data_IF_838275500306
#
_entry.id   IF_838275500306
#
_cell.length_a   1.000
_cell.length_b   1.000
_cell.length_c   1.000
_cell.angle_alpha   90.00
_cell.angle_beta   90.00
_cell.angle_gamma   90.00
#
_symmetry.space_group_name_H-M   'P 1'
#
loop_
_entity.id
_entity.type
_entity.pdbx_description
1 polymer ?
#
# COMPACT_ATOMS: atom_id res chain seq x y z
N UNK A 1 -46.18 -11.95 7.52
CA UNK A 1 -45.54 -12.38 6.24
C UNK A 1 -44.49 -11.82 6.34
N UNK A 2 -43.64 -12.25 6.73
CA UNK A 2 -41.56 -11.60 6.72
C UNK A 2 -41.49 -11.59 5.05
N UNK A 3 -40.88 -10.42 4.38
CA UNK A 3 -40.40 -10.48 3.32
C UNK A 3 -39.05 -11.27 3.48
N UNK A 4 -39.04 -12.17 3.07
CA UNK A 4 -37.55 -12.72 3.26
C UNK A 4 -37.28 -11.92 1.76
N UNK A 5 -35.74 -11.01 1.88
CA UNK A 5 -35.32 -10.73 0.68
C UNK A 5 -34.17 -11.12 0.28
N UNK A 6 -34.22 -12.17 -0.39
CA UNK A 6 -32.55 -12.52 -1.02
C UNK A 6 -31.86 -11.56 -1.42
N UNK A 7 -30.77 -11.05 -0.45
CA UNK A 7 -29.48 -10.19 -0.98
C UNK A 7 -28.68 -10.95 -2.12
N UNK A 8 -28.91 -11.19 -3.23
CA UNK A 8 -27.64 -11.82 -4.10
C UNK A 8 -26.50 -11.35 -3.72
N UNK A 9 -25.82 -11.31 -3.60
CA UNK A 9 -23.77 -10.82 -3.23
C UNK A 9 -23.25 -11.04 -4.51
N UNK A 10 -24.13 -10.64 -5.44
CA UNK A 10 -22.98 -9.94 -6.67
C UNK A 10 -22.52 -8.55 -6.89
N UNK A 11 -22.63 -8.26 -5.66
CA UNK A 11 -21.61 -6.78 -5.35
C UNK A 11 -20.43 -7.30 -6.14
N UNK A 12 -19.95 -6.00 -6.77
CA UNK A 12 -18.19 -5.93 -7.12
C UNK A 12 -17.59 -6.03 -5.06
N UNK A 13 -16.40 -6.88 -5.47
CA UNK A 13 -15.33 -6.74 -4.14
C UNK A 13 -14.65 -5.11 -3.66
N UNK A 14 -14.60 -4.90 -2.28
CA UNK A 14 -13.87 -3.80 -1.97
C UNK A 14 -12.44 -4.23 -2.41
N UNK A 15 -11.82 -4.71 -2.63
CA UNK A 15 -10.46 -4.99 -2.77
C UNK A 15 -9.94 -6.33 -3.69
N UNK A 16 -8.73 -6.68 -4.31
CA UNK A 16 -8.35 -7.77 -4.60
C UNK A 16 -8.38 -8.93 -3.53
N UNK A 17 -8.07 -8.38 -2.36
CA UNK A 17 -8.03 -9.68 -1.67
C UNK A 17 -9.34 -10.37 -0.74
N UNK A 18 -10.33 -10.03 -1.50
CA UNK A 18 -12.12 -9.82 -0.89
C UNK A 18 -12.29 -10.97 -2.46
N UNK A 19 -11.55 -10.77 -3.09
CA UNK A 19 -11.29 -11.68 -4.44
C UNK A 19 -10.91 -12.54 -4.52
N UNK A 20 -9.28 -12.66 -3.84
CA UNK A 20 -8.90 -13.99 -3.64
C UNK A 20 -9.59 -14.71 -2.70
N UNK A 21 -10.18 -14.41 -1.95
CA UNK A 21 -10.84 -15.18 -0.69
C UNK A 21 -12.01 -15.63 -1.35
N UNK A 22 -12.74 -15.70 -2.26
CA UNK A 22 -13.62 -15.53 -3.05
C UNK A 22 -13.33 -16.89 -3.89
N UNK A 23 -11.76 -17.38 -4.13
CA UNK A 23 -11.20 -17.90 -5.38
C UNK A 23 -10.92 -17.51 -6.29
N UNK A 24 -11.00 -15.86 -6.27
CA UNK A 24 -9.74 -15.66 -7.86
C UNK A 24 -8.70 -16.15 -7.81
N UNK A 25 -8.09 -16.40 -8.82
CA UNK A 25 -6.56 -16.68 -8.64
C UNK A 25 -5.31 -16.25 -9.84
N UNK A 26 -6.60 -15.24 -10.64
CA UNK A 26 -5.45 -14.76 -11.61
C UNK A 26 -5.53 -13.21 -11.49
N UNK A 27 -4.15 -13.22 -11.68
CA UNK A 27 -3.86 -11.79 -11.99
C UNK A 27 -3.98 -10.67 -13.11
N UNK A 28 -4.64 -9.65 -13.12
CA UNK A 28 -5.63 -8.76 -13.79
C UNK A 28 -6.11 -7.82 -13.15
N UNK A 29 -6.76 -6.54 -14.49
CA UNK A 29 -7.40 -5.65 -14.21
C UNK A 29 -8.69 -6.39 -13.29
N UNK A 30 -9.28 -5.97 -12.22
CA UNK A 30 -10.28 -5.98 -11.35
C UNK A 30 -11.08 -4.63 -11.32
N UNK A 31 -12.90 -4.56 -11.08
CA UNK A 31 -13.14 -3.49 -10.55
C UNK A 31 -13.45 -3.78 -9.18
N UNK A 32 -13.37 -2.74 -8.65
CA UNK A 32 -13.08 -2.87 -6.46
C UNK A 32 -14.82 -1.78 -6.59
N UNK A 33 -15.23 -1.80 -5.64
CA UNK A 33 -15.77 -0.82 -4.84
C UNK A 33 -15.85 -0.42 -3.13
N UNK A 34 -15.01 0.02 -3.00
CA UNK A 34 -13.98 0.15 -1.69
C UNK A 34 -14.82 1.17 -0.35
N UNK A 35 -15.84 1.59 -1.14
CA UNK A 35 -17.28 1.54 0.02
C UNK A 35 -18.36 0.65 0.29
N UNK A 36 -18.45 -0.19 -0.98
CA UNK A 36 -19.41 -1.07 -0.98
C UNK A 36 -20.77 -0.76 -2.26
N UNK A 37 -21.89 -2.06 -2.01
CA UNK A 37 -22.55 -1.14 -2.78
C UNK A 37 -23.76 -0.85 -2.64
N UNK A 38 -23.38 -0.13 -1.48
CA UNK A 38 -24.51 1.17 -0.29
C UNK A 38 -23.75 2.24 -0.49
N UNK A 39 -22.39 2.59 -0.53
CA UNK A 39 -21.24 3.69 -1.00
C UNK A 39 -21.72 4.54 -2.14
N UNK A 40 -21.30 5.48 -1.83
CA UNK A 40 -21.26 6.80 -2.65
C UNK A 40 -20.44 6.73 -3.78
N UNK A 41 -19.04 6.12 -3.71
CA UNK A 41 -18.34 6.09 -4.76
C UNK A 41 -18.45 4.43 -5.28
N UNK A 42 -18.15 5.49 -6.84
CA UNK A 42 -18.56 4.60 -7.78
C UNK A 42 -17.55 3.07 -8.43
N UNK A 43 -17.32 2.01 -8.29
CA UNK A 43 -16.54 1.02 -8.65
C UNK A 43 -15.34 1.56 -9.72
N UNK A 44 -14.26 1.30 -9.42
CA UNK A 44 -13.04 1.40 -10.53
C UNK A 44 -12.12 1.03 -10.24
N UNK A 45 -11.02 0.77 -11.23
CA UNK A 45 -10.55 -0.18 -12.34
C UNK A 45 -9.09 -0.55 -11.11
N UNK A 46 -8.55 -1.64 -10.88
CA UNK A 46 -7.47 -2.00 -10.04
C UNK A 46 -6.49 -2.90 -11.00
N UNK A 47 -5.37 -3.15 -10.66
CA UNK A 47 -4.64 -4.18 -10.86
C UNK A 47 -4.61 -5.13 -9.91
N UNK A 48 -5.10 -6.40 -9.78
CA UNK A 48 -5.07 -7.35 -8.75
C UNK A 48 -3.96 -8.35 -9.51
N UNK A 49 -3.18 -8.20 -8.43
CA UNK A 49 -1.77 -9.20 -8.19
C UNK A 49 -2.31 -10.28 -7.30
N UNK A 50 -3.05 -11.79 -8.11
CA UNK A 50 -3.34 -12.74 -7.29
C UNK A 50 -2.19 -13.84 -6.88
N UNK A 51 -1.73 -13.88 -5.36
CA UNK A 51 -0.62 -14.65 -4.73
C UNK A 51 -1.33 -15.96 -4.25
N UNK A 52 -0.70 -16.99 -5.20
CA UNK A 52 -1.31 -18.27 -4.65
C UNK A 52 -0.77 -19.27 -3.82
N UNK A 53 0.69 -18.88 -2.90
CA UNK A 53 0.73 -19.68 -2.02
C UNK A 53 2.47 -18.38 -1.43
N UNK A 54 1.57 -18.15 -0.38
CA UNK A 54 -0.03 -17.74 0.55
C UNK A 54 -0.91 -17.51 -0.09
N UNK A 55 -2.36 -17.80 -0.04
CA UNK A 55 -2.82 -17.18 -1.07
C UNK A 55 -3.11 -15.50 -0.20
N UNK A 56 -3.47 -14.48 -1.04
CA UNK A 56 -4.03 -13.27 -0.17
C UNK A 56 -3.73 -13.08 -2.49
N UNK A 57 -4.62 -11.40 -2.10
CA UNK A 57 -4.58 -10.61 -3.47
C UNK A 57 -4.16 -9.36 -2.69
N UNK A 58 -3.25 -8.72 -3.80
CA UNK A 58 -3.16 -7.37 -3.87
C UNK A 58 -3.68 -6.35 -4.69
N UNK A 59 -3.70 -5.16 -3.88
CA UNK A 59 -4.57 -4.08 -5.06
C UNK A 59 -3.37 -3.06 -5.04
N UNK A 60 -3.16 -2.88 -6.53
CA UNK A 60 -1.93 -2.05 -7.09
C UNK A 60 -3.02 -1.09 -7.94
N UNK A 61 -2.51 0.12 -7.20
CA UNK A 61 -3.12 1.63 -8.28
C UNK A 61 -1.80 2.17 -9.13
N UNK A 62 -1.68 2.20 -10.42
CA UNK A 62 -0.84 2.99 -11.21
C UNK A 62 -1.31 4.19 -11.21
N UNK A 63 -0.14 5.07 -11.19
CA UNK A 63 -0.47 6.47 -11.87
C UNK A 63 0.54 6.67 -13.15
N UNK A 64 0.13 8.38 -13.40
CA UNK A 64 0.75 8.55 -14.65
C UNK A 64 1.99 10.13 -14.03
N UNK A 65 2.57 10.42 -14.71
CA UNK A 65 3.41 11.55 -14.93
C UNK A 65 2.18 12.45 -15.42
N UNK A 66 1.83 13.96 -15.12
CA UNK A 66 0.95 14.61 -15.48
C UNK A 66 1.30 15.65 -15.84
N UNK A 67 2.60 16.04 -15.57
CA UNK A 67 3.36 17.43 -15.72
C UNK A 67 4.84 17.17 -15.10
N UNK A 68 5.73 17.65 -16.60
CA UNK A 68 7.07 17.17 -16.58
C UNK A 68 7.83 18.62 -16.81
N UNK A 69 8.01 18.99 -15.66
CA UNK A 69 8.59 20.60 -14.97
C UNK A 69 9.88 20.09 -13.95
N UNK A 70 10.34 21.00 -13.14
CA UNK A 70 10.77 21.11 -11.85
C UNK A 70 9.85 20.50 -10.86
N UNK A 71 8.58 20.46 -10.95
CA UNK A 71 7.45 20.12 -10.35
C UNK A 71 6.69 19.11 -11.33
N UNK A 72 6.87 17.80 -10.99
CA UNK A 72 5.57 16.43 -11.42
C UNK A 72 4.98 16.08 -10.35
N UNK A 73 3.91 15.89 -10.59
CA UNK A 73 2.05 15.81 -10.62
C UNK A 73 2.22 14.62 -10.59
N UNK A 74 1.16 13.49 -9.90
CA UNK A 74 1.39 12.03 -9.87
C UNK A 74 -0.64 12.31 -10.03
N UNK A 75 -1.23 11.40 -11.30
CA UNK A 75 -2.45 11.23 -11.59
C UNK A 75 -2.66 9.17 -11.46
N UNK A 76 -3.63 8.90 -10.91
CA UNK A 76 -3.80 7.38 -10.51
C UNK A 76 -4.54 7.24 -11.36
N UNK A 77 -4.39 6.58 -12.41
CA UNK A 77 -4.91 5.86 -13.78
C UNK A 77 -6.34 4.89 -13.32
N UNK A 78 -7.61 5.70 -13.85
CA UNK A 78 -8.66 5.46 -13.38
C UNK A 78 -9.40 5.42 -12.14
N UNK A 79 -8.83 5.93 -11.18
CA UNK A 79 -8.93 6.44 -9.95
C UNK A 79 -9.03 8.23 -9.11
N UNK A 80 -9.86 8.11 -9.31
CA UNK A 80 -10.27 9.69 -8.53
C UNK A 80 -9.34 9.85 -6.94
N UNK A 81 -9.17 10.73 -6.55
CA UNK A 81 -8.51 11.18 -5.47
C UNK A 81 -9.12 10.20 -4.31
N UNK A 82 -10.42 10.88 -4.42
CA UNK A 82 -11.56 9.94 -3.07
C UNK A 82 -11.36 9.03 -3.13
N UNK A 83 -11.40 8.21 -4.44
CA UNK A 83 -11.67 6.47 -3.81
C UNK A 83 -10.12 5.94 -3.82
N UNK A 84 -9.18 6.50 -4.59
CA UNK A 84 -7.86 6.12 -3.75
C UNK A 84 -7.48 6.39 -1.96
N UNK A 85 -7.75 7.47 -1.72
CA UNK A 85 -7.83 8.04 -0.15
C UNK A 85 -8.78 7.43 0.10
N UNK A 86 -9.85 7.07 -0.11
CA UNK A 86 -10.77 5.73 0.64
C UNK A 86 -10.25 4.44 0.53
N UNK A 87 -9.49 3.87 -0.50
CA UNK A 87 -8.80 2.54 -0.37
C UNK A 87 -7.80 2.35 0.65
N UNK A 88 -7.18 3.66 0.76
CA UNK A 88 -6.24 3.58 1.96
C UNK A 88 -6.55 3.69 2.94
N UNK A 89 -7.61 4.65 3.50
CA UNK A 89 -8.43 4.16 4.77
C UNK A 89 -9.21 2.59 4.93
N UNK A 90 -9.80 2.14 4.01
CA UNK A 90 -10.39 1.18 4.44
C UNK A 90 -9.07 -0.18 4.49
N UNK A 91 -8.07 -0.41 3.60
CA UNK A 91 -7.03 -1.42 3.59
C UNK A 91 -6.63 -1.54 4.75
N UNK A 92 -6.20 -2.80 4.88
CA UNK A 92 -5.45 -2.86 6.10
C UNK A 92 -4.28 -2.13 6.38
N UNK A 93 -3.08 -2.59 5.11
CA UNK A 93 -2.31 -1.47 5.45
C UNK A 93 -1.95 -1.13 3.59
N UNK A 94 -1.16 -0.37 3.18
CA UNK A 94 -0.76 0.57 2.37
C UNK A 94 0.71 1.05 1.73
N UNK A 95 1.47 0.80 0.80
CA UNK A 95 2.61 1.29 1.04
C UNK A 95 2.81 2.04 -0.45
N UNK A 96 3.69 2.73 -0.69
CA UNK A 96 4.69 3.26 -2.02
C UNK A 96 5.50 3.26 -2.04
N UNK A 97 6.42 3.45 -2.99
CA UNK A 97 8.42 3.56 -2.79
C UNK A 97 8.65 4.46 -3.71
N UNK A 98 9.63 4.86 -3.73
CA UNK A 98 10.39 5.67 -4.93
C UNK A 98 11.74 5.45 -4.87
N UNK A 99 12.11 5.27 -6.21
CA UNK A 99 13.70 4.95 -6.22
C UNK A 99 14.60 6.49 -6.66
N UNK A 100 15.29 7.24 -6.03
CA UNK A 100 16.39 8.30 -6.37
C UNK A 100 17.67 7.78 -6.97
N UNK A 101 17.60 8.19 -8.05
CA UNK A 101 18.95 8.07 -8.76
C UNK A 101 19.39 9.54 -8.72
N UNK A 102 20.79 9.89 -7.95
CA UNK A 102 21.80 10.90 -7.91
C UNK A 102 23.29 10.82 -8.36
N UNK A 103 23.82 12.33 -8.76
CA UNK A 103 25.07 12.37 -9.13
C UNK A 103 25.45 13.50 -8.36
N UNK A 104 26.11 13.67 -7.28
CA UNK A 104 26.25 15.03 -6.43
C UNK A 104 25.46 16.00 -5.89
N UNK A 105 24.07 15.17 -6.34
CA UNK A 105 22.89 15.68 -5.51
C UNK A 105 22.24 15.03 -4.48
N UNK A 106 22.10 15.43 -3.42
CA UNK A 106 21.95 14.49 -1.74
C UNK A 106 20.59 15.01 -2.07
N UNK A 107 19.63 13.74 -1.55
CA UNK A 107 18.36 13.72 -0.98
C UNK A 107 18.38 15.06 -0.30
N UNK A 108 18.71 14.50 0.83
CA UNK A 108 18.24 15.88 2.03
C UNK A 108 19.24 16.71 1.89
N UNK A 109 18.80 18.03 1.61
CA UNK A 109 20.13 19.03 1.75
C UNK A 109 19.11 20.22 1.76
N UNK A 110 19.53 21.41 2.61
CA UNK A 110 19.20 22.79 2.39
C UNK A 110 19.65 23.25 1.19
N UNK A 111 20.40 22.79 0.52
CA UNK A 111 20.99 23.35 -0.77
C UNK A 111 19.98 22.82 -1.98
N UNK A 112 19.49 21.81 -1.68
CA UNK A 112 18.70 20.65 -2.71
C UNK A 112 17.49 20.66 -1.85
N UNK A 113 16.42 21.45 -2.53
CA UNK A 113 14.63 21.36 -1.77
C UNK A 113 14.00 21.16 -2.73
N UNK A 114 14.56 19.51 -2.48
CA UNK A 114 13.28 18.88 -3.04
C UNK A 114 12.38 17.86 -1.96
N UNK A 115 11.40 18.42 -2.76
CA UNK A 115 10.04 17.86 -1.83
C UNK A 115 8.89 16.97 -2.23
N UNK A 116 8.85 16.04 -1.47
CA UNK A 116 8.04 14.80 -1.71
C UNK A 116 6.88 15.63 -1.13
N UNK A 117 5.65 14.89 -1.65
CA UNK A 117 4.10 15.50 -1.17
C UNK A 117 3.12 14.51 -1.06
N UNK A 118 2.53 14.12 -0.25
CA UNK A 118 1.48 13.12 0.39
C UNK A 118 0.13 14.29 -0.08
N UNK A 119 -1.27 13.62 0.92
CA UNK A 119 -2.04 14.54 0.75
C UNK A 119 -2.34 15.55 1.38
N UNK A 120 -1.67 16.04 2.49
CA UNK A 120 -1.56 16.82 3.37
C UNK A 120 -0.46 18.05 3.51
N UNK A 121 0.82 17.36 3.42
CA UNK A 121 1.88 18.26 3.93
C UNK A 121 3.18 17.29 3.04
N UNK A 122 4.33 18.20 2.88
CA UNK A 122 5.42 17.63 2.65
C UNK A 122 6.07 16.77 3.42
N UNK A 123 7.07 15.82 2.97
CA UNK A 123 7.23 14.54 4.05
C UNK A 123 9.02 14.96 4.08
N UNK A 124 9.06 15.67 5.27
CA UNK A 124 10.21 16.30 5.50
C UNK A 124 11.30 15.04 6.09
N UNK A 125 10.86 14.08 6.69
CA UNK A 125 11.83 13.33 7.68
C UNK A 125 11.73 11.77 6.90
N UNK A 126 12.29 11.42 5.62
CA UNK A 126 12.03 10.70 5.32
C UNK A 126 13.20 10.03 5.25
N UNK A 127 13.31 8.45 5.39
CA UNK A 127 14.10 8.08 5.39
C UNK A 127 14.80 6.72 4.68
N UNK A 128 15.60 6.60 3.93
CA UNK A 128 15.81 5.66 3.09
C UNK A 128 16.21 3.96 3.83
N UNK A 129 15.43 3.09 2.77
CA UNK A 129 15.62 1.88 3.33
C UNK A 129 16.84 1.43 3.65
N UNK A 130 18.08 1.62 3.17
CA UNK A 130 19.33 1.82 3.76
C UNK A 130 20.06 2.10 4.92
N UNK A 131 19.05 2.92 5.46
CA UNK A 131 19.29 3.42 6.84
C UNK A 131 18.80 2.14 7.63
N UNK A 132 17.90 1.61 7.99
CA UNK A 132 16.83 0.82 8.59
C UNK A 132 17.98 -0.61 8.62
N UNK A 133 18.60 -0.59 6.85
CA UNK A 133 19.59 -1.71 6.94
C UNK A 133 21.22 -1.67 7.57
N UNK A 134 21.50 -0.34 7.88
CA UNK A 134 22.64 -0.31 8.53
C UNK A 134 23.58 0.05 7.24
N UNK A 135 23.42 0.23 5.78
CA UNK A 135 23.73 0.08 4.99
C UNK A 135 24.12 1.25 4.22
N UNK A 136 24.02 2.44 3.90
CA UNK A 136 24.02 3.55 3.81
C UNK A 136 25.32 4.13 3.33
N UNK A 137 25.64 4.60 2.57
CA UNK A 137 27.25 5.05 2.24
C UNK A 137 27.24 6.04 3.25
N UNK A 138 28.60 6.08 3.97
CA UNK A 138 29.41 6.89 4.90
C UNK A 138 28.41 7.43 6.03
N UNK A 139 27.71 6.41 6.54
CA UNK A 139 26.87 6.58 7.39
C UNK A 139 25.54 7.39 7.36
N UNK A 140 25.55 7.96 6.00
CA UNK A 140 24.21 9.00 6.11
C UNK A 140 22.94 8.51 6.15
N UNK A 141 22.11 9.65 6.09
CA UNK A 141 20.41 8.98 5.95
C UNK A 141 20.10 8.54 4.88
N UNK A 142 20.95 8.41 3.47
CA UNK A 142 20.83 7.78 2.25
C UNK A 142 21.48 7.88 1.61
N UNK A 143 21.69 6.86 0.69
CA UNK A 143 23.11 6.91 -0.03
C UNK A 143 23.83 8.37 -1.07
N UNK A 144 22.20 8.84 -1.84
CA UNK A 144 22.61 10.33 -2.02
C UNK A 144 23.15 11.36 -1.44
N UNK A 145 22.83 11.01 -0.10
CA UNK A 145 23.44 12.23 0.84
C UNK A 145 24.80 12.47 0.95
N UNK A 146 26.07 11.07 0.88
CA UNK A 146 27.20 11.33 0.71
C UNK A 146 28.00 11.99 -1.01
N UNK A 147 27.03 12.76 -1.76
CA UNK A 147 27.17 13.89 -2.11
C UNK A 147 28.19 13.19 -3.24
N UNK A 148 28.41 12.27 -3.67
CA UNK A 148 29.85 11.36 -4.93
C UNK A 148 29.30 11.71 -6.43
N UNK A 149 30.10 11.47 -7.40
CA UNK A 149 30.43 11.95 -8.15
C UNK A 149 29.72 10.46 -9.09
N UNK A 150 29.10 10.38 -10.22
CA UNK A 150 28.63 9.61 -11.09
C UNK A 150 29.26 8.13 -11.63
N UNK A 151 30.72 7.98 -10.63
CA UNK A 151 31.29 7.15 -11.32
C UNK A 151 30.81 5.41 -10.96
N UNK A 152 30.15 5.74 -9.78
CA UNK A 152 29.45 4.80 -9.64
C UNK A 152 27.55 4.98 -9.21
N UNK A 153 26.71 4.31 -10.13
CA UNK A 153 25.64 4.16 -9.61
C UNK A 153 24.99 4.13 -8.43
N UNK A 154 24.68 5.41 -8.11
CA UNK A 154 23.90 5.58 -6.50
C UNK A 154 23.00 5.94 -6.65
N UNK A 155 22.32 4.88 -6.00
CA UNK A 155 20.22 5.24 -5.69
C UNK A 155 20.01 4.55 -4.20
N UNK A 156 19.03 5.60 -3.91
CA UNK A 156 18.41 5.42 -2.81
C UNK A 156 16.94 4.70 -3.23
N UNK A 157 16.27 3.98 -2.08
CA UNK A 157 15.30 3.42 -2.18
C UNK A 157 13.94 3.93 -0.35
N UNK A 158 13.26 4.48 -1.08
CA UNK A 158 12.37 4.60 0.29
C UNK A 158 11.02 4.13 0.30
N UNK A 159 10.72 3.75 1.36
CA UNK A 159 9.42 2.95 1.51
C UNK A 159 8.47 3.91 2.39
N UNK A 160 7.38 4.38 2.16
CA UNK A 160 6.44 5.15 2.32
C UNK A 160 5.15 4.35 2.91
N UNK A 161 4.63 3.56 4.22
CA UNK A 161 3.60 2.82 4.65
C UNK A 161 2.90 3.68 5.35
N UNK A 162 2.69 4.94 5.80
CA UNK A 162 2.22 5.44 6.54
C UNK A 162 1.51 6.09 5.66
N UNK A 163 -0.14 5.80 6.36
CA UNK A 163 -1.33 5.96 5.44
C UNK A 163 -1.66 7.47 5.13
N UNK A 164 -1.32 8.84 6.07
CA UNK A 164 -1.52 9.98 6.25
C UNK A 164 -0.54 10.31 5.32
N UNK A 165 0.82 9.48 4.96
CA UNK A 165 1.38 10.18 3.63
C UNK A 165 0.89 9.82 2.48
N UNK A 166 0.06 8.86 2.63
CA UNK A 166 -0.52 8.19 1.43
C UNK A 166 -1.47 8.77 0.05
N UNK A 167 -1.95 8.48 -0.70
CA UNK A 167 -0.49 8.65 -1.91
C UNK A 167 0.49 9.69 -2.04
N UNK A 168 1.48 9.68 -2.77
CA UNK A 168 2.68 10.55 -3.08
C UNK A 168 1.58 11.77 -4.53
N UNK A 169 1.46 12.58 -4.53
CA UNK A 169 0.78 13.70 -4.61
C UNK A 169 1.88 14.15 -6.00
N UNK A 170 2.50 14.83 -5.42
CA UNK A 170 3.78 15.59 -6.36
C UNK A 170 5.26 15.47 -5.58
N UNK A 171 6.03 15.76 -6.44
CA UNK A 171 7.10 15.89 -6.36
C UNK A 171 7.47 17.28 -6.57
N UNK A 172 8.62 18.32 -5.92
CA UNK A 172 9.24 19.08 -6.56
C UNK A 172 10.59 19.22 -6.96
N UNK A 173 11.53 19.02 -7.77
CA UNK A 173 13.01 19.13 -7.89
C UNK A 173 13.23 20.47 -8.02
N UNK A 174 14.52 20.99 -7.60
CA UNK A 174 15.32 21.90 -7.58
C UNK A 174 15.84 21.86 -8.50
N UNK A 175 16.42 22.85 -9.66
CA UNK A 175 17.19 22.97 -11.16
C UNK A 175 18.54 22.70 -10.13
N UNK A 176 19.08 21.73 -10.86
CA UNK A 176 20.62 21.10 -10.48
C UNK A 176 21.44 22.37 -11.69
N UNK A 177 22.70 22.21 -11.22
CA UNK A 177 23.99 22.77 -11.87
C UNK A 177 24.04 21.82 -12.97
N UNK A 178 25.26 22.32 -13.63
CA UNK A 178 25.94 21.45 -15.02
C UNK A 178 26.73 20.37 -14.55
N UNK A 179 26.89 18.94 -14.33
CA UNK A 179 26.96 18.41 -14.62
C UNK A 179 26.96 17.21 -12.88
N UNK A 180 25.61 17.76 -12.42
CA UNK A 180 24.76 17.14 -11.60
C UNK A 180 23.66 16.04 -11.67
N UNK A 181 23.56 15.44 -11.37
CA UNK A 181 22.11 14.57 -11.95
C UNK A 181 20.97 14.19 -10.87
N UNK A 182 19.66 14.31 -11.34
CA UNK A 182 18.84 13.56 -10.41
C UNK A 182 17.64 12.98 -10.90
N UNK A 183 17.51 11.79 -10.41
CA UNK A 183 15.74 11.44 -10.99
C UNK A 183 14.93 10.68 -9.77
N UNK A 184 13.77 11.00 -10.11
CA UNK A 184 12.86 10.21 -9.30
C UNK A 184 11.88 9.16 -9.84
N UNK A 185 11.63 8.15 -9.89
CA UNK A 185 11.20 6.87 -9.65
C UNK A 185 10.16 6.54 -8.95
N UNK A 186 9.01 6.44 -9.02
CA UNK A 186 7.83 6.44 -8.25
C UNK A 186 6.89 5.17 -8.34
N UNK A 187 7.07 4.10 -8.06
CA UNK A 187 6.25 2.97 -8.02
C UNK A 187 4.78 3.24 -7.36
N UNK A 188 4.00 2.09 -8.26
CA UNK A 188 2.85 2.51 -7.96
C UNK A 188 1.84 2.59 -6.66
N UNK A 189 1.18 2.55 -6.52
CA UNK A 189 0.60 2.24 -5.17
C UNK A 189 0.25 0.96 -4.37
N UNK A 190 0.50 0.41 -3.39
CA UNK A 190 0.62 -1.01 -2.86
C UNK A 190 -0.72 -0.90 -1.95
N UNK A 191 -2.11 -1.76 -1.80
CA UNK A 191 -2.72 -2.24 -0.71
C UNK A 191 -3.12 -3.69 -0.61
N UNK A 192 -2.52 -3.31 0.63
CA UNK A 192 -3.27 -5.22 1.23
C UNK A 192 -4.25 -5.11 2.38
N UNK A 193 -4.66 -6.17 1.85
CA UNK A 193 -6.13 -6.47 2.82
C UNK A 193 -5.81 -7.40 3.92
N UNK A 194 -4.68 -8.32 4.06
CA UNK A 194 -4.41 -9.54 4.78
C UNK A 194 -3.97 -8.44 5.95
N UNK A 195 -4.88 -9.44 7.72
CA UNK A 195 -4.72 -9.13 8.77
C UNK A 195 -3.70 -9.20 9.91
N UNK A 196 -2.98 -8.83 10.74
CA UNK A 196 -1.63 -8.84 11.28
C UNK A 196 -1.79 -10.40 12.13
N UNK A 197 -2.95 -10.83 12.51
CA UNK A 197 -2.93 -11.75 13.80
C UNK A 197 -4.62 -12.80 13.36
N UNK A 198 -4.58 -13.86 13.91
CA UNK A 198 -5.83 -14.69 13.72
C UNK A 198 -7.13 -13.81 14.36
N UNK A 199 -6.62 -12.99 15.99
CA UNK A 199 -7.74 -12.01 16.36
C UNK A 199 -8.27 -10.72 15.80
N UNK A 200 -7.71 -10.32 14.78
CA UNK A 200 -8.03 -9.16 13.73
C UNK A 200 -9.02 -10.20 12.85
N UNK A 201 -8.25 -11.00 12.35
CA UNK A 201 -9.73 -11.99 11.14
C UNK A 201 -10.56 -12.30 12.23
N UNK A 202 -10.99 -12.93 13.37
CA UNK A 202 -11.90 -13.01 13.88
C UNK A 202 -13.11 -12.09 13.75
N UNK A 203 -12.48 -10.86 14.64
CA UNK A 203 -13.15 -9.53 14.88
C UNK A 203 -13.79 -8.51 13.70
N UNK A 204 -12.57 -9.05 12.79
CA UNK A 204 -13.14 -8.00 11.60
C UNK A 204 -14.50 -8.43 10.78
N UNK A 205 -14.29 -10.17 10.75
CA UNK A 205 -15.16 -11.16 10.07
C UNK A 205 -16.65 -11.65 11.24
N UNK A 206 -16.69 -11.18 11.88
CA UNK A 206 -17.91 -11.75 13.35
C UNK A 206 -17.31 -13.18 13.85
N UNK A 207 -16.59 -13.68 13.40
CA UNK A 207 -16.08 -15.31 13.46
C UNK A 207 -16.55 -15.78 15.13
N UNK A 208 -17.81 -16.06 15.27
CA UNK A 208 -18.05 -16.60 17.04
C UNK A 208 -18.75 -17.76 16.40
N UNK A 209 -18.62 -18.93 17.51
CA UNK A 209 -19.84 -19.60 17.40
C UNK A 209 -19.39 -20.86 16.37
N UNK A 210 -20.37 -21.63 15.87
CA UNK A 210 -20.73 -22.10 14.69
C UNK A 210 -20.78 -22.05 13.24
N UNK A 211 -19.75 -20.63 13.33
CA UNK A 211 -19.50 -20.45 12.41
C UNK A 211 -18.36 -21.07 11.22
N UNK A 212 -19.07 -21.51 9.81
CA UNK A 212 -18.18 -22.36 9.30
C UNK A 212 -16.55 -21.48 8.80
N UNK A 213 -16.21 -20.43 9.11
CA UNK A 213 -14.98 -20.05 9.31
C UNK A 213 -14.02 -20.31 10.24
N UNK A 214 -14.70 -21.14 11.43
CA UNK A 214 -14.00 -21.17 12.59
C UNK A 214 -12.88 -22.47 12.17
N UNK A 215 -11.43 -22.71 12.56
CA UNK A 215 -10.80 -23.65 12.34
C UNK A 215 -10.56 -23.67 11.05
N UNK A 216 -9.81 -22.82 10.22
CA UNK A 216 -8.77 -23.04 8.98
C UNK A 216 -7.39 -22.06 8.53
N UNK A 217 -7.14 -22.65 7.47
CA UNK A 217 -5.83 -21.69 7.09
C UNK A 217 -5.99 -20.26 7.01
N UNK A 218 -5.15 -19.21 6.88
CA UNK A 218 -5.25 -17.69 6.84
C UNK A 218 -4.35 -17.66 6.45
N UNK A 219 -3.80 -16.29 5.47
CA UNK A 219 -2.53 -15.73 5.50
C UNK A 219 -2.75 -14.56 6.16
N UNK A 220 -1.57 -14.17 7.05
CA UNK A 220 -1.76 -13.47 8.15
C UNK A 220 -0.06 -12.50 7.59
N UNK A 221 0.07 -11.33 8.08
CA UNK A 221 0.74 -10.17 7.92
C UNK A 221 1.34 -9.52 9.18
N UNK A 222 2.00 -9.98 9.71
CA UNK A 222 2.36 -9.51 11.45
C UNK A 222 2.89 -8.07 11.27
N UNK A 223 3.97 -7.77 10.90
CA UNK A 223 4.11 -6.32 10.54
C UNK A 223 4.34 -6.00 9.36
N UNK A 224 2.79 -6.31 8.29
CA UNK A 224 2.38 -5.70 7.69
C UNK A 224 3.67 -5.35 6.43
N UNK A 225 3.95 -4.01 5.85
CA UNK A 225 4.90 -3.33 4.99
C UNK A 225 6.49 -4.02 5.59
N UNK A 226 6.31 -4.51 6.55
CA UNK A 226 7.77 -4.65 7.22
C UNK A 226 8.41 -5.62 6.26
N UNK A 227 9.69 -6.33 6.82
CA UNK A 227 10.85 -7.08 6.45
C UNK A 227 10.58 -8.87 6.43
N UNK A 228 9.12 -8.90 6.88
CA UNK A 228 8.82 -10.29 6.55
C UNK A 228 7.61 -10.40 5.46
N UNK A 229 7.87 -11.39 4.62
CA UNK A 229 6.59 -11.61 3.77
C UNK A 229 5.31 -12.49 4.63
N UNK A 230 4.12 -12.19 4.21
CA UNK A 230 3.03 -12.61 4.90
C UNK A 230 3.08 -14.49 4.83
N UNK A 231 2.43 -14.97 5.52
CA UNK A 231 2.47 -16.46 5.60
C UNK A 231 1.52 -17.09 6.00
N UNK A 232 0.90 -18.20 6.14
CA UNK A 232 -0.25 -19.02 6.46
C UNK A 232 -0.17 -19.34 7.97
N UNK A 233 -1.34 -19.01 8.50
CA UNK A 233 -1.32 -19.66 9.87
C UNK A 233 -3.15 -20.64 9.92
N UNK A 234 -3.01 -21.65 11.33
CA UNK A 234 -4.15 -22.12 11.16
C UNK A 234 -5.19 -21.48 12.41
N UNK A 235 -6.04 -21.04 11.96
CA UNK A 235 -6.85 -20.32 13.44
C UNK A 235 -8.32 -20.66 13.81
N UNK A 236 -8.02 -21.33 14.87
CA UNK A 236 -8.99 -22.14 15.54
C UNK A 236 -10.44 -21.63 16.84
N UNK A 237 -10.13 -20.15 16.67
CA UNK A 237 -10.82 -19.11 17.06
C UNK A 237 -11.52 -20.53 18.65
N UNK A 238 -10.73 -20.23 19.51
CA UNK A 238 -12.00 -21.18 21.01
C UNK A 238 -12.27 -20.04 21.45
N UNK A 239 -13.78 -20.24 21.54
CA UNK A 239 -14.54 -19.67 22.02
C UNK A 239 -15.42 -20.19 23.29
N UNK A 240 -15.55 -19.84 24.54
CA UNK A 240 -16.05 -19.99 25.60
C UNK A 240 -17.60 -19.64 25.76
N UNK A 241 -18.52 -20.84 25.19
CA UNK A 241 -19.64 -20.72 25.48
C UNK A 241 -20.56 -20.40 26.35
N UNK A 242 -21.45 -19.26 27.11
CA UNK A 242 -22.09 -19.44 28.33
C UNK A 242 -23.65 -19.49 28.37
N UNK A 243 -24.09 -20.62 28.31
CA UNK A 243 -26.33 -20.63 28.33
C UNK A 243 -26.39 -19.37 29.33
N UNK A 244 -27.34 -18.66 28.46
CA UNK A 244 -27.97 -17.78 29.12
C UNK A 244 -29.36 -18.32 29.62
N UNK A 245 -29.77 -18.55 30.65
CA UNK A 245 -31.33 -19.51 30.72
C UNK A 245 -32.20 -18.10 31.17
N UNK A 246 -33.07 -18.14 30.39
CA UNK A 246 -33.93 -17.36 30.82
C UNK A 246 -35.01 -18.25 31.03
#
# INVERSE_FOLDING_TARGET
MNNCVLYLLTGIRPSCNEYRNTGSDKSYTYLIDVDGHKGALQPFPVYCQMIVQPPYGSTIVHHHLTNITSTVEFTYIYASYIQVTKLISNSAYCSQSFRYHCSEAPLHSTNFDNKIYGPNNTMDDLTCDCHSDESCLNNEKCNCDANLASETDISDYVTISTKSQLPITKIEMKKLSTGKYAEFVVEPLICLNILRSCYDIMTKFDIYGNNPLVRQYYTIDPDGYGNHPPFMVYCNYIVTEIPIYG
#
